data_IF_464033629982
#
_entry.id   IF_464033629982
#
_cell.length_a   1.000
_cell.length_b   1.000
_cell.length_c   1.000
_cell.angle_alpha   90.00
_cell.angle_beta   90.00
_cell.angle_gamma   90.00
#
_symmetry.space_group_name_H-M   'P 1'
#
loop_
_entity.id
_entity.type
_entity.pdbx_description
1 polymer ?
#
# COMPACT_ATOMS: atom_id res chain seq x y z
N UNK A 1 -1.47 21.91 -23.43
CA UNK A 1 -0.18 21.28 -23.39
C UNK A 1 0.88 21.70 -22.50
N UNK A 2 1.27 22.37 -21.76
CA UNK A 2 2.33 23.57 -20.98
C UNK A 2 1.67 22.62 -19.61
N UNK A 3 0.21 23.10 -19.44
CA UNK A 3 -0.29 22.80 -17.70
C UNK A 3 -0.36 21.46 -17.46
N UNK A 4 -0.94 20.81 -18.94
CA UNK A 4 -1.14 19.65 -18.12
C UNK A 4 0.42 18.50 -18.13
N UNK A 5 1.73 18.95 -18.49
CA UNK A 5 2.62 18.51 -17.77
C UNK A 5 2.87 18.81 -17.17
N UNK A 6 2.80 19.91 -16.30
CA UNK A 6 2.83 20.39 -14.46
C UNK A 6 2.24 19.82 -13.84
N UNK A 7 1.00 19.40 -14.06
CA UNK A 7 -0.14 18.73 -13.43
C UNK A 7 0.44 17.23 -13.17
N UNK A 8 0.93 16.94 -14.61
CA UNK A 8 1.51 15.43 -14.05
C UNK A 8 2.89 15.28 -13.12
N UNK A 9 4.19 16.22 -13.40
CA UNK A 9 4.61 16.69 -12.52
C UNK A 9 4.38 16.26 -11.31
N UNK A 10 3.50 17.72 -10.92
CA UNK A 10 3.05 17.37 -9.54
C UNK A 10 2.91 16.15 -8.97
N UNK A 11 1.77 15.67 -9.74
CA UNK A 11 1.18 14.34 -8.74
C UNK A 11 2.50 13.39 -9.08
N UNK A 12 3.17 13.48 -9.84
CA UNK A 12 4.37 12.45 -9.62
C UNK A 12 5.48 12.44 -8.20
N UNK A 13 5.26 13.84 -8.25
CA UNK A 13 6.07 14.56 -6.99
C UNK A 13 5.46 13.87 -5.64
N UNK A 14 4.43 14.33 -5.82
CA UNK A 14 3.63 13.77 -4.49
C UNK A 14 3.36 12.43 -4.57
N UNK A 15 3.47 11.29 -5.48
CA UNK A 15 3.57 9.88 -5.37
C UNK A 15 5.08 9.59 -4.76
N UNK A 16 6.26 10.13 -5.40
CA UNK A 16 7.38 10.00 -4.84
C UNK A 16 7.59 10.45 -3.31
N UNK A 17 7.15 11.45 -3.07
CA UNK A 17 7.38 11.86 -1.76
C UNK A 17 6.57 11.24 -0.34
N UNK A 18 5.66 10.45 -0.93
CA UNK A 18 4.69 9.39 0.15
C UNK A 18 5.17 8.26 -0.15
N UNK A 19 5.82 7.56 -1.31
CA UNK A 19 6.83 6.87 -1.43
C UNK A 19 8.12 6.34 -0.29
N UNK A 20 8.67 7.56 -0.26
CA UNK A 20 9.35 7.81 -0.01
C UNK A 20 9.05 7.76 2.02
N UNK A 21 7.87 8.33 2.28
CA UNK A 21 7.76 8.34 3.73
C UNK A 21 7.16 6.93 3.95
N UNK A 22 6.91 5.94 3.02
CA UNK A 22 6.83 4.39 3.57
C UNK A 22 7.63 3.72 3.79
N UNK A 23 8.92 4.28 3.29
CA UNK A 23 10.04 3.24 3.03
C UNK A 23 10.45 3.93 4.11
N UNK A 24 10.83 5.04 4.91
CA UNK A 24 11.20 5.75 6.32
C UNK A 24 10.38 4.96 7.36
N UNK A 25 9.12 4.52 6.80
CA UNK A 25 8.36 3.84 7.69
C UNK A 25 8.88 2.54 8.13
N UNK A 26 9.14 1.78 6.62
CA UNK A 26 9.43 0.87 6.87
C UNK A 26 10.98 0.30 7.46
N UNK A 27 12.01 0.72 7.49
CA UNK A 27 12.96 1.28 8.05
C UNK A 27 13.19 1.51 9.38
N UNK A 28 12.09 2.06 10.18
CA UNK A 28 11.46 2.19 11.82
C UNK A 28 11.24 1.04 12.08
N UNK A 29 10.11 0.05 11.27
CA UNK A 29 9.97 -1.01 11.60
C UNK A 29 10.88 -1.97 11.39
N UNK A 30 11.94 -2.30 10.53
CA UNK A 30 13.24 -2.64 10.29
C UNK A 30 12.74 -4.29 9.34
N UNK A 31 11.96 -3.06 8.40
CA UNK A 31 11.77 -3.63 7.27
C UNK A 31 12.43 -3.05 5.89
N UNK A 32 11.65 -3.75 5.23
CA UNK A 32 11.84 -3.01 3.73
C UNK A 32 10.62 -2.14 3.09
N UNK A 33 10.54 -1.75 2.27
CA UNK A 33 9.10 -1.12 1.52
C UNK A 33 8.11 -2.69 1.24
N UNK A 34 8.98 -3.22 0.46
CA UNK A 34 8.53 -4.60 -0.39
C UNK A 34 7.91 -5.43 1.08
N UNK A 35 8.55 -5.85 1.63
CA UNK A 35 7.90 -6.41 3.14
C UNK A 35 6.62 -5.57 3.59
N UNK A 36 6.90 -4.31 4.00
CA UNK A 36 5.66 -3.47 4.71
C UNK A 36 4.66 -3.63 3.83
N UNK A 37 4.37 -3.58 2.17
CA UNK A 37 3.32 -3.31 1.80
C UNK A 37 2.59 -4.58 1.20
N UNK A 38 3.51 -6.07 1.78
CA UNK A 38 2.89 -7.34 1.63
C UNK A 38 2.04 -7.51 2.72
N UNK A 39 2.95 -7.04 3.90
CA UNK A 39 2.32 -7.48 5.26
C UNK A 39 0.78 -6.62 5.49
N UNK A 40 1.22 -5.22 5.21
CA UNK A 40 -0.14 -4.39 5.02
C UNK A 40 -1.62 -5.16 4.00
N UNK A 41 -1.06 -5.54 3.04
CA UNK A 41 -2.11 -6.05 2.16
C UNK A 41 -2.72 -7.13 2.65
N UNK A 42 -2.06 -8.41 3.12
CA UNK A 42 -2.42 -9.45 4.21
C UNK A 42 -3.19 -9.10 5.64
N UNK A 43 -3.08 -7.48 6.09
CA UNK A 43 -4.02 -7.25 7.21
C UNK A 43 -4.67 -7.46 7.06
N UNK A 44 -5.22 -6.99 5.87
CA UNK A 44 -7.07 -6.46 5.79
C UNK A 44 -7.13 -8.13 5.13
N UNK A 45 -8.67 -8.16 6.72
CA UNK A 45 -9.56 -9.50 6.55
C UNK A 45 -10.14 -9.60 5.33
N UNK A 46 -10.31 -9.11 5.02
CA UNK A 46 -10.83 -9.90 3.53
C UNK A 46 -10.21 -10.04 2.30
N UNK A 47 -8.81 -10.39 2.60
CA UNK A 47 -7.75 -10.74 2.07
C UNK A 47 -7.07 -12.15 1.91
N UNK A 48 -7.82 -13.17 1.60
CA UNK A 48 -7.57 -14.22 1.91
C UNK A 48 -6.12 -14.92 0.82
N UNK A 49 -5.65 -14.33 0.15
CA UNK A 49 -4.41 -14.77 -0.27
C UNK A 49 -3.66 -13.36 -1.51
N UNK A 50 -2.50 -13.19 -1.08
CA UNK A 50 -1.77 -12.77 -2.10
C UNK A 50 -1.07 -13.13 -3.45
N UNK A 51 -0.68 -12.67 -4.72
CA UNK A 51 -0.10 -13.52 -6.00
C UNK A 51 1.30 -12.10 -5.86
N UNK A 52 2.27 -13.58 -5.61
CA UNK A 52 3.94 -12.00 -5.67
C UNK A 52 4.49 -13.25 -6.66
N UNK A 53 4.79 -12.13 -7.40
CA UNK A 53 5.92 -11.90 -8.31
C UNK A 53 6.97 -11.67 -8.29
N UNK A 54 8.83 -12.67 -8.39
CA UNK A 54 10.14 -12.27 -7.81
C UNK A 54 10.42 -12.63 -9.19
N UNK A 55 11.41 -12.31 -9.36
CA UNK A 55 12.54 -12.62 -10.79
C UNK A 55 13.82 -13.36 -10.16
N UNK A 56 14.17 -13.23 -8.71
CA UNK A 56 14.90 -14.22 -8.40
C UNK A 56 14.62 -15.41 -6.69
N UNK A 57 14.86 -16.10 -6.64
CA UNK A 57 14.57 -16.72 -5.55
C UNK A 57 14.86 -15.98 -3.83
N UNK A 58 16.12 -15.07 -4.23
CA UNK A 58 16.45 -14.21 -3.08
C UNK A 58 15.42 -13.11 -2.83
N UNK A 59 14.79 -12.26 -4.08
CA UNK A 59 13.91 -11.46 -3.80
C UNK A 59 12.10 -12.49 -3.39
N UNK A 60 12.43 -13.57 -3.66
CA UNK A 60 10.53 -14.43 -3.27
C UNK A 60 11.31 -14.74 -1.07
N UNK A 61 12.44 -14.88 -1.07
CA UNK A 61 12.86 -15.05 0.45
C UNK A 61 12.61 -13.59 0.90
N UNK A 62 13.06 -12.67 0.65
CA UNK A 62 12.56 -11.60 1.04
C UNK A 62 11.42 -11.07 1.37
N UNK A 63 10.26 -11.60 -0.33
CA UNK A 63 8.37 -11.15 0.24
C UNK A 63 8.18 -11.93 1.19
N UNK A 64 8.55 -13.39 1.38
CA UNK A 64 8.12 -14.08 2.35
C UNK A 64 8.51 -13.75 3.72
N UNK A 65 9.63 -13.20 3.91
CA UNK A 65 9.53 -12.77 5.11
C UNK A 65 9.15 -11.24 5.74
N UNK A 66 8.28 -11.11 5.07
CA UNK A 66 7.13 -9.76 5.64
C UNK A 66 6.04 -10.69 6.31
N UNK A 67 5.45 -11.83 6.57
CA UNK A 67 4.95 -12.60 7.33
C UNK A 67 5.04 -12.40 8.30
N UNK A 68 6.37 -12.50 9.05
CA UNK A 68 6.69 -12.11 10.48
C UNK A 68 6.49 -10.46 10.93
N UNK A 69 6.16 -9.58 10.09
CA UNK A 69 5.61 -8.35 10.24
C UNK A 69 4.15 -8.15 10.91
N UNK A 70 3.23 -9.54 10.41
CA UNK A 70 1.92 -8.92 10.23
C UNK A 70 1.58 -8.94 11.88
N UNK A 71 2.02 -9.59 13.13
CA UNK A 71 1.71 -9.03 14.70
C UNK A 71 2.80 -7.64 14.87
N UNK A 72 3.36 -7.08 14.11
CA UNK A 72 3.82 -5.87 14.50
C UNK A 72 3.11 -4.87 13.84
N UNK A 73 2.47 -4.85 12.70
CA UNK A 73 1.41 -4.11 12.01
C UNK A 73 0.23 -3.74 13.03
N UNK A 74 0.66 -2.62 14.38
CA UNK A 74 -0.12 -2.55 15.38
C UNK A 74 -1.06 -1.42 14.71
N UNK A 75 -2.43 -0.82 15.18
CA UNK A 75 -3.38 -0.09 14.69
C UNK A 75 -2.96 1.35 14.92
N UNK A 76 -1.51 1.82 15.63
CA UNK A 76 -0.78 3.46 15.22
C UNK A 76 -0.07 3.45 13.99
N UNK A 77 0.28 1.70 13.87
CA UNK A 77 0.95 1.97 12.28
C UNK A 77 0.34 1.91 11.19
N UNK A 78 -1.12 1.41 11.28
CA UNK A 78 -1.75 1.35 10.14
C UNK A 78 -2.49 2.76 9.82
N UNK A 79 -2.84 3.36 11.08
CA UNK A 79 -3.02 4.92 10.97
C UNK A 79 -2.31 5.66 10.36
N UNK A 80 -0.35 5.56 10.81
CA UNK A 80 0.60 6.16 10.11
C UNK A 80 0.53 5.92 8.57
N UNK A 81 0.13 4.36 7.81
CA UNK A 81 0.18 4.41 6.52
C UNK A 81 -0.58 5.01 6.11
N UNK A 82 -2.24 4.97 6.65
CA UNK A 82 -3.45 5.84 5.93
C UNK A 82 -2.81 7.33 6.01
N UNK A 83 -2.10 8.38 7.28
CA UNK A 83 -2.08 9.28 7.13
C UNK A 83 -0.45 9.85 5.75
N UNK A 84 -0.24 9.09 5.88
CA UNK A 84 1.01 8.75 4.37
C UNK A 84 0.28 8.76 3.18
N UNK A 85 -0.51 7.73 2.79
CA UNK A 85 -0.91 7.48 1.49
C UNK A 85 -2.48 8.69 1.19
N UNK A 86 -2.76 9.03 2.53
CA UNK A 86 -4.19 9.89 1.80
C UNK A 86 -5.14 9.57 0.76
N UNK A 87 -4.97 8.40 0.72
CA UNK A 87 -5.53 7.78 -0.57
C UNK A 87 -7.28 6.54 -0.32
N UNK A 88 -7.39 6.77 0.92
CA UNK A 88 -8.89 5.65 1.50
C UNK A 88 -9.89 5.33 0.24
N UNK A 89 -10.18 4.33 -0.28
CA UNK A 89 -11.22 4.62 -1.23
C UNK A 89 -13.16 4.76 -0.30
N UNK A 90 -13.85 5.54 -1.14
CA UNK A 90 -14.54 5.43 -0.81
C UNK A 90 -15.76 4.62 -1.16
N UNK A 91 -16.47 3.94 -0.33
CA UNK A 91 -17.47 3.04 -1.37
C UNK A 91 -18.22 3.29 -1.81
N UNK A 92 -18.46 3.42 -3.26
CA UNK A 92 -19.52 3.75 -4.16
C UNK A 92 -21.00 3.59 -3.38
N UNK A 93 -21.73 3.94 -3.74
CA UNK A 93 -23.32 3.37 -3.10
C UNK A 93 -23.64 2.44 -3.53
N UNK A 94 -24.48 1.43 -3.17
CA UNK A 94 -25.04 0.24 -3.80
C UNK A 94 -25.50 0.36 -4.94
N UNK A 95 -25.08 0.11 -6.30
CA UNK A 95 -25.97 -0.17 -7.24
C UNK A 95 -27.01 -1.03 -7.54
N UNK A 96 -28.39 -0.68 -6.48
CA UNK A 96 -29.54 -1.67 -6.95
C UNK A 96 -30.01 -1.97 -8.40
N UNK A 97 -29.69 -3.46 -8.37
CA UNK A 97 -30.08 -3.63 -9.89
C UNK A 97 -31.78 -3.77 -9.69
N UNK A 98 -32.39 -3.21 -8.82
CA UNK A 98 -33.70 -3.46 -8.74
C UNK A 98 -34.37 -1.92 -8.40
N UNK A 99 -33.36 -0.88 -7.94
CA UNK A 99 -34.07 0.25 -8.34
C UNK A 99 -33.98 0.82 -10.13
N UNK A 100 -32.70 0.00 -11.29
CA UNK A 100 -33.46 0.26 -12.08
C UNK A 100 -34.51 -0.30 -13.14
N UNK A 101 -35.40 -1.15 -12.63
CA UNK A 101 -36.59 -1.76 -13.07
C UNK A 101 -37.66 -1.07 -12.71
#
# INVERSE_FOLDING_TARGET
>A
MLHLRKDLQDEARRLYDKARDISNLAEKLGCNAVQLSIAWSLKHEPVQCLLLGATSPEQLHQSLQALQLLPRLSTGVMLEIERILENKPVRPPPISTLALR
#
